data_IF_668975963534
#
_entry.id   IF_668975963534
#
_cell.length_a   1.000
_cell.length_b   1.000
_cell.length_c   1.000
_cell.angle_alpha   90.00
_cell.angle_beta   90.00
_cell.angle_gamma   90.00
#
_symmetry.space_group_name_H-M   'P 1'
#
loop_
_entity.id
_entity.type
_entity.pdbx_description
1 polymer ?
#
# COMPACT_ATOMS: atom_id res chain seq x y z
N UNK A 1 12.60 -7.75 -9.53
CA UNK A 1 12.38 -8.41 -7.98
C UNK A 1 11.18 -8.84 -7.58
N UNK A 2 10.81 -9.72 -6.32
CA UNK A 2 9.25 -9.63 -5.73
C UNK A 2 9.34 -9.11 -4.36
N UNK A 3 8.46 -9.23 -3.94
CA UNK A 3 8.04 -9.30 -2.60
C UNK A 3 6.71 -9.66 -2.33
N UNK A 4 7.37 -10.57 -1.02
CA UNK A 4 5.89 -11.72 -0.88
C UNK A 4 5.12 -11.82 0.59
N UNK A 5 3.87 -11.47 0.72
CA UNK A 5 3.20 -11.53 2.20
C UNK A 5 2.83 -12.84 1.88
N UNK A 6 3.15 -13.71 2.93
CA UNK A 6 2.43 -15.13 3.30
C UNK A 6 2.31 -15.55 4.99
N UNK A 7 1.26 -15.82 5.26
CA UNK A 7 0.76 -16.08 6.62
C UNK A 7 -0.41 -16.52 6.69
N UNK A 8 -0.74 -17.10 7.81
CA UNK A 8 -2.22 -17.33 8.58
C UNK A 8 -2.39 -16.59 9.49
N UNK A 9 -4.12 -16.55 9.95
CA UNK A 9 -4.63 -15.50 11.09
C UNK A 9 -3.72 -15.24 12.18
N UNK A 10 -2.57 -16.29 12.77
CA UNK A 10 -1.72 -16.13 13.88
C UNK A 10 0.07 -15.02 13.40
N UNK A 11 0.32 -15.71 12.64
CA UNK A 11 1.46 -15.84 12.11
C UNK A 11 1.32 -14.89 10.13
N UNK A 12 2.22 -14.35 9.71
CA UNK A 12 2.93 -13.84 8.49
C UNK A 12 4.28 -13.20 8.60
N UNK A 13 4.70 -13.56 7.55
CA UNK A 13 6.25 -13.63 7.03
C UNK A 13 6.07 -12.62 5.69
N UNK A 14 6.94 -11.76 5.82
CA UNK A 14 7.75 -10.80 4.11
C UNK A 14 8.76 -11.56 4.21
N UNK A 15 9.14 -11.93 2.61
CA UNK A 15 10.08 -12.32 1.73
C UNK A 15 10.26 -11.72 0.89
N UNK A 16 11.45 -11.75 0.12
CA UNK A 16 11.91 -10.77 -1.24
C UNK A 16 13.27 -11.15 -1.83
N UNK A 17 13.19 -11.72 -2.70
CA UNK A 17 14.37 -11.60 -3.39
C UNK A 17 15.53 -10.79 -3.28
N UNK A 18 15.77 -9.34 -2.95
CA UNK A 18 16.39 -8.45 -2.64
C UNK A 18 16.72 -8.80 -1.05
N UNK A 19 16.04 -9.69 -0.18
CA UNK A 19 16.65 -9.67 0.88
C UNK A 19 16.78 -10.85 1.50
N UNK A 20 17.91 -11.11 2.17
CA UNK A 20 18.12 -12.65 3.26
C UNK A 20 17.15 -13.00 4.11
N UNK A 21 16.39 -14.24 3.75
CA UNK A 21 15.70 -15.23 4.79
C UNK A 21 13.91 -14.47 4.28
N UNK A 22 13.12 -14.86 5.55
CA UNK A 22 11.64 -14.14 5.95
C UNK A 22 12.15 -13.49 6.88
N UNK A 23 10.92 -12.54 7.20
CA UNK A 23 10.92 -11.85 8.37
C UNK A 23 9.72 -11.46 8.88
N UNK A 24 9.61 -12.20 9.98
CA UNK A 24 8.32 -12.42 10.78
C UNK A 24 7.69 -10.96 10.97
N UNK A 25 6.34 -10.99 10.17
CA UNK A 25 5.77 -9.76 10.74
C UNK A 25 5.07 -9.40 12.57
N UNK A 26 5.50 -8.68 12.91
CA UNK A 26 4.95 -8.93 14.77
C UNK A 26 3.40 -7.93 14.25
N UNK A 27 2.73 -8.05 15.62
CA UNK A 27 1.56 -7.33 15.54
C UNK A 27 2.29 -5.73 15.41
N UNK A 28 1.61 -5.14 14.94
CA UNK A 28 1.77 -3.28 14.30
C UNK A 28 0.86 -3.33 12.98
N UNK A 29 1.74 -2.06 11.92
CA UNK A 29 1.38 -1.70 11.06
C UNK A 29 3.18 -1.93 10.42
N UNK A 30 2.79 -2.77 9.28
CA UNK A 30 3.78 -2.88 8.01
C UNK A 30 3.63 -1.86 7.00
N UNK A 31 4.74 -1.61 6.17
CA UNK A 31 4.19 -0.43 5.16
C UNK A 31 4.96 -1.06 3.75
N UNK A 32 4.85 -1.54 2.89
CA UNK A 32 5.37 -2.32 1.28
C UNK A 32 5.08 -1.49 0.23
N UNK A 33 5.92 -1.52 -0.29
CA UNK A 33 5.79 -0.67 -2.08
C UNK A 33 6.71 -1.89 -2.96
N UNK A 34 7.46 -0.74 -4.19
CA UNK A 34 8.38 -1.46 -4.84
C UNK A 34 9.62 -1.05 -4.49
N UNK A 35 9.67 -1.63 -3.06
CA UNK A 35 11.08 -1.99 -2.26
C UNK A 35 11.23 -2.96 -1.64
N UNK A 36 12.22 -2.84 -0.11
CA UNK A 36 12.18 -3.96 0.70
C UNK A 36 10.83 -2.94 1.98
N UNK A 37 10.54 -4.20 2.85
CA UNK A 37 9.31 -3.26 3.89
C UNK A 37 9.50 -2.65 4.68
N UNK A 38 9.15 -1.54 4.91
CA UNK A 38 9.00 -0.56 5.78
C UNK A 38 10.31 0.65 5.34
N UNK A 39 10.63 0.13 4.07
CA UNK A 39 11.77 1.66 3.48
C UNK A 39 10.47 2.85 3.49
N UNK A 40 10.98 4.09 4.12
CA UNK A 40 10.60 5.22 4.58
C UNK A 40 10.50 5.75 3.33
N UNK A 41 9.38 5.53 2.33
CA UNK A 41 8.84 6.51 1.25
C UNK A 41 7.85 7.41 1.48
N UNK A 42 7.56 8.12 1.49
CA UNK A 42 6.59 9.34 1.59
C UNK A 42 5.39 8.69 1.08
N UNK A 43 4.73 7.96 0.54
CA UNK A 43 3.20 7.48 0.23
C UNK A 43 3.41 7.05 1.57
N UNK A 44 4.30 5.31 1.82
CA UNK A 44 4.41 4.46 2.83
C UNK A 44 4.20 5.26 3.83
N UNK A 45 4.88 6.01 4.51
CA UNK A 45 4.77 7.05 6.01
C UNK A 45 3.49 7.61 5.81
N UNK A 46 2.74 8.40 4.89
CA UNK A 46 1.96 9.12 5.03
C UNK A 46 0.76 7.91 5.28
N UNK A 47 0.49 6.76 4.28
CA UNK A 47 -0.60 6.18 4.42
C UNK A 47 -0.64 5.28 5.39
N UNK A 48 0.45 4.59 5.98
CA UNK A 48 0.70 4.00 7.70
C UNK A 48 0.05 5.22 8.31
N UNK A 49 0.56 6.63 8.47
CA UNK A 49 -0.23 7.38 9.50
C UNK A 49 -1.87 7.66 9.41
N UNK A 50 -2.14 7.76 8.28
CA UNK A 50 -3.41 7.92 8.34
C UNK A 50 -4.30 6.36 8.73
N UNK A 51 -3.62 5.32 7.99
CA UNK A 51 -4.05 4.09 8.75
C UNK A 51 -4.32 3.98 10.17
N UNK A 52 -3.07 4.45 11.16
CA UNK A 52 -3.22 4.19 12.48
C UNK A 52 -4.20 5.25 12.83
N UNK A 53 -4.52 6.42 12.05
CA UNK A 53 -5.38 7.54 12.41
C UNK A 53 -7.12 6.81 12.53
N UNK A 54 -7.06 5.83 11.37
CA UNK A 54 -8.44 5.38 11.00
C UNK A 54 -8.64 4.32 12.27
N UNK A 55 -7.73 3.43 12.46
CA UNK A 55 -8.07 2.32 13.57
C UNK A 55 -7.97 3.09 14.59
N UNK A 56 -7.49 4.20 15.35
CA UNK A 56 -8.15 4.90 16.35
C UNK A 56 -9.64 5.72 16.81
N UNK A 57 -10.44 5.46 15.63
CA UNK A 57 -11.73 5.66 15.34
C UNK A 57 -12.47 4.79 15.71
N UNK A 58 -11.95 3.16 15.57
CA UNK A 58 -12.58 2.01 15.80
C UNK A 58 -13.61 1.81 14.58
N UNK A 59 -13.68 2.47 13.67
CA UNK A 59 -14.64 1.95 12.19
C UNK A 59 -14.26 1.07 11.69
N UNK A 60 -14.88 -0.22 11.45
CA UNK A 60 -14.26 -1.24 10.75
C UNK A 60 -15.11 -1.21 9.75
N UNK A 61 -15.92 -0.33 9.28
CA UNK A 61 -15.91 -0.36 7.40
C UNK A 61 -15.02 -0.40 6.37
N UNK A 62 -15.39 -0.92 5.51
CA UNK A 62 -13.75 -0.91 4.51
C UNK A 62 -13.70 0.41 3.49
N UNK A 63 -15.05 1.07 3.48
CA UNK A 63 -14.79 2.96 2.76
C UNK A 63 -14.08 3.62 2.84
N UNK A 64 -13.16 3.76 4.66
CA UNK A 64 -12.38 4.33 4.79
C UNK A 64 -10.94 3.87 4.17
N UNK A 65 -10.84 2.68 4.14
CA UNK A 65 -9.45 2.40 3.70
C UNK A 65 -9.45 2.43 2.30
N UNK A 66 -10.58 2.37 1.22
CA UNK A 66 -10.66 2.58 0.20
C UNK A 66 -10.21 4.21 0.16
N UNK A 67 -10.44 5.04 0.65
CA UNK A 67 -10.04 6.44 0.67
C UNK A 67 -8.78 6.27 0.81
N UNK A 68 -8.31 5.33 1.87
CA UNK A 68 -6.16 5.85 2.01
C UNK A 68 -5.43 5.31 0.69
N UNK A 69 -6.59 4.21 0.06
CA UNK A 69 -5.77 3.83 -1.34
C UNK A 69 -6.20 4.67 -2.49
N UNK A 70 -6.84 5.53 -2.58
CA UNK A 70 -6.81 6.41 -3.33
C UNK A 70 -6.48 7.34 -3.06
N UNK A 71 -5.62 7.44 -2.80
CA UNK A 71 -4.74 9.01 -2.32
C UNK A 71 -3.65 9.65 -3.22
N UNK A 72 -3.94 10.28 -4.54
CA UNK A 72 -2.90 10.64 -5.53
C UNK A 72 -2.07 12.01 -4.95
N UNK A 73 -1.99 11.72 -3.66
CA UNK A 73 -1.18 13.10 -3.25
C UNK A 73 0.72 12.49 -3.74
N UNK A 74 0.76 13.84 -4.51
CA UNK A 74 2.41 13.55 -4.91
C UNK A 74 3.26 13.89 -3.49
N UNK A 75 4.30 13.65 -3.03
CA UNK A 75 5.28 13.92 -2.95
C UNK A 75 6.19 14.92 -3.12
N UNK A 76 6.41 16.25 -2.17
CA UNK A 76 7.42 17.20 -2.50
C UNK A 76 8.71 17.09 -3.16
N UNK A 77 9.25 17.96 -4.38
CA UNK A 77 10.34 17.39 -4.67
C UNK A 77 11.79 17.26 -3.72
N UNK A 78 11.74 17.76 -2.59
CA UNK A 78 12.68 17.64 -1.67
C UNK A 78 12.59 16.33 -0.51
N UNK A 79 11.53 15.79 -1.21
CA UNK A 79 11.40 14.58 -0.19
C UNK A 79 10.97 13.03 -1.29
N UNK A 80 11.34 13.25 -2.54
CA UNK A 80 11.62 12.41 -3.25
C UNK A 80 12.83 11.75 -3.28
N UNK A 81 12.65 10.18 -3.38
CA UNK A 81 14.09 9.43 -3.97
C UNK A 81 14.86 9.72 -4.39
N UNK A 82 16.01 8.94 -5.15
CA UNK A 82 16.74 9.06 -6.08
C UNK A 82 17.29 7.53 -6.49
N UNK A 83 15.89 7.12 -7.19
CA UNK A 83 15.85 5.31 -7.15
C UNK A 83 16.35 5.24 -8.37
N UNK A 84 17.02 6.41 -9.57
CA UNK A 84 17.58 6.34 -10.93
C UNK A 84 16.01 6.51 -11.86
N UNK A 85 15.10 6.36 -11.77
CA UNK A 85 14.11 6.71 -12.85
C UNK A 85 14.21 8.78 -13.24
N UNK A 86 13.58 9.29 -13.71
CA UNK A 86 13.60 10.24 -13.99
C UNK A 86 12.41 11.20 -12.93
N UNK A 87 12.98 12.84 -12.67
CA UNK A 87 12.30 13.00 -11.91
C UNK A 87 10.77 13.39 -11.96
N UNK A 88 10.40 13.21 -13.13
CA UNK A 88 8.40 13.35 -13.30
C UNK A 88 8.23 11.81 -12.79
N UNK A 89 8.98 10.66 -13.09
CA UNK A 89 8.29 9.40 -12.54
C UNK A 89 9.18 9.17 -11.31
N UNK A 90 9.64 9.87 -10.72
CA UNK A 90 9.88 9.91 -9.04
C UNK A 90 8.41 10.44 -8.43
N UNK A 91 8.02 11.54 -8.79
CA UNK A 91 6.91 12.25 -8.04
C UNK A 91 5.89 11.46 -8.54
N UNK A 92 5.77 10.41 -9.80
CA UNK A 92 4.44 10.34 -10.08
C UNK A 92 4.17 8.79 -8.93
N UNK A 93 5.19 7.98 -8.92
CA UNK A 93 5.60 6.86 -8.16
C UNK A 93 5.57 7.23 -6.51
N UNK A 94 5.56 8.66 -6.32
CA UNK A 94 5.70 8.91 -4.72
C UNK A 94 4.15 8.92 -4.42
N UNK A 95 2.78 8.68 -4.90
CA UNK A 95 1.45 8.70 -4.76
C UNK A 95 1.21 7.11 -4.32
N UNK A 96 -0.07 6.92 -3.65
CA UNK A 96 -0.58 5.68 -3.22
C UNK A 96 -1.38 5.16 -4.31
N UNK A 97 -2.07 6.37 -4.77
CA UNK A 97 -2.64 6.28 -5.99
C UNK A 97 -2.09 6.63 -7.73
N UNK A 98 -1.60 5.46 -8.52
CA UNK A 98 -1.25 6.05 -9.58
C UNK A 98 -1.90 6.80 -10.99
N UNK A 99 -1.82 7.52 -12.02
CA UNK A 99 -2.77 7.73 -13.15
C UNK A 99 -1.96 8.13 -13.99
N UNK A 100 -1.86 6.76 -14.67
CA UNK A 100 -0.90 6.84 -16.02
C UNK A 100 -1.63 5.92 -16.82
N UNK A 101 -1.63 6.12 -17.85
CA UNK A 101 -1.96 4.90 -19.06
C UNK A 101 -1.47 4.03 -19.04
N UNK A 102 -0.35 3.96 -18.51
CA UNK A 102 0.96 2.89 -19.07
C UNK A 102 1.23 2.37 -17.54
N UNK A 103 1.29 3.06 -16.60
CA UNK A 103 1.80 2.75 -15.26
C UNK A 103 1.07 3.09 -14.10
N UNK A 104 -0.47 3.22 -14.19
CA UNK A 104 -1.66 3.88 -13.35
C UNK A 104 -1.84 2.72 -12.44
N UNK A 105 -2.51 2.36 -11.13
CA UNK A 105 -3.61 1.94 -10.38
C UNK A 105 -4.98 0.95 -11.13
N UNK A 106 -4.92 -0.03 -11.26
CA UNK A 106 -5.73 -0.52 -11.69
C UNK A 106 -7.13 -1.12 -10.67
N UNK A 107 -6.04 -1.33 -9.47
CA UNK A 107 -7.52 -1.81 -8.56
C UNK A 107 -6.77 -1.51 -7.22
N UNK A 108 -7.63 -1.70 -6.58
CA UNK A 108 -7.61 -1.18 -5.18
C UNK A 108 -7.98 -2.62 -3.89
N UNK A 109 -7.40 -3.51 -3.46
CA UNK A 109 -8.10 -4.58 -2.72
C UNK A 109 -8.05 -4.15 -1.18
N UNK A 110 -8.96 -4.27 -0.54
CA UNK A 110 -8.99 -4.63 1.06
C UNK A 110 -9.51 -6.10 1.27
N UNK A 111 -8.18 -6.79 2.31
CA UNK A 111 -8.93 -7.71 3.14
C UNK A 111 -8.37 -7.23 4.13
N UNK A 112 -9.74 -7.77 4.65
CA UNK A 112 -9.82 -7.27 6.66
C UNK A 112 -10.11 -8.76 7.34
N UNK A 113 -9.77 -9.28 8.02
CA UNK A 113 -9.67 -10.60 8.57
C UNK A 113 -9.73 -10.70 10.13
N UNK A 114 -11.18 -10.84 10.22
CA UNK A 114 -11.46 -11.03 12.11
C UNK A 114 -10.91 -11.65 12.70
N UNK A 115 -11.23 -11.29 14.15
CA UNK A 115 -10.48 -12.53 15.62
C UNK A 115 -11.12 -13.84 15.60
N UNK A 116 -12.43 -14.03 14.76
CA UNK A 116 -13.26 -15.04 14.85
C UNK A 116 -13.30 -16.10 13.28
N UNK A 117 -12.25 -15.49 12.43
CA UNK A 117 -11.57 -16.02 11.20
C UNK A 117 -12.71 -15.46 10.15
N UNK A 118 -13.89 -14.61 10.51
CA UNK A 118 -14.52 -13.81 9.43
C UNK A 118 -13.75 -13.26 8.41
N UNK A 119 -13.55 -13.45 7.53
CA UNK A 119 -12.21 -12.59 5.98
C UNK A 119 -13.72 -11.66 5.39
N UNK A 120 -13.06 -10.75 5.15
CA UNK A 120 -14.31 -9.65 4.00
C UNK A 120 -12.73 -9.12 3.42
N UNK A 121 -13.20 -9.42 1.52
CA UNK A 121 -12.43 -9.37 0.56
C UNK A 121 -13.50 -8.00 -0.34
N UNK A 122 -12.76 -7.05 -0.51
CA UNK A 122 -13.25 -6.12 -1.70
C UNK A 122 -12.46 -5.43 -2.70
N UNK A 123 -12.65 -5.84 -3.93
CA UNK A 123 -12.04 -4.94 -4.75
C UNK A 123 -12.76 -3.85 -5.39
N UNK A 124 -11.77 -2.91 -6.30
CA UNK A 124 -12.23 -1.98 -6.91
C UNK A 124 -11.55 -1.67 -7.67
N UNK A 125 -11.90 -1.27 -9.08
CA UNK A 125 -11.46 -1.42 -10.62
C UNK A 125 -11.40 0.08 -10.91
N UNK A 126 -10.31 0.01 -11.89
CA UNK A 126 -10.38 1.29 -12.30
C UNK A 126 -9.87 1.43 -13.52
N UNK A 127 -10.01 2.12 -14.42
CA UNK A 127 -10.14 2.31 -16.10
C UNK A 127 -8.28 3.33 -16.04
N UNK A 128 -8.09 3.10 -17.68
CA UNK A 128 -6.49 4.07 -17.44
C UNK A 128 -6.73 5.67 -17.14
N UNK A 129 -7.54 6.19 -17.11
CA UNK A 129 -7.78 7.70 -16.32
C UNK A 129 -8.59 7.53 -14.54
N UNK A 130 -8.45 5.97 -14.24
CA UNK A 130 -8.76 6.13 -12.81
C UNK A 130 -9.75 6.37 -11.90
N UNK A 131 -10.63 5.78 -13.65
CA UNK A 131 -12.00 6.42 -12.97
C UNK A 131 -12.79 4.68 -12.47
N UNK A 132 -13.54 4.68 -11.73
CA UNK A 132 -14.10 3.38 -10.71
C UNK A 132 -14.77 2.66 -12.32
N UNK A 133 -14.58 1.46 -12.22
CA UNK A 133 -15.28 0.56 -12.91
C UNK A 133 -16.19 -1.10 -12.67
N UNK A 134 -15.37 -1.15 -11.59
CA UNK A 134 -16.03 -2.19 -10.81
C UNK A 134 -15.36 -2.46 -9.26
#
# INVERSE_FOLDING_TARGET
GFNLLVGELAQAAYSSNRASGAIALTSGIHGLSNHLLDTPWPKVRHSKARLVAHLKTGDERLEPLFELLADRTQAEPVSLPSTGVSPEWERLLSSAFIVDPRYGTRCSTVLAIGRDGTARFAERSFDAGGSLTG
#
